data_IF_309768750624
#
_entry.id   IF_309768750624
#
_cell.length_a   1.000
_cell.length_b   1.000
_cell.length_c   1.000
_cell.angle_alpha   90.00
_cell.angle_beta   90.00
_cell.angle_gamma   90.00
#
_symmetry.space_group_name_H-M   'P 1'
#
loop_
_entity.id
_entity.type
_entity.pdbx_description
1 polymer ?
#
# COMPACT_ATOMS: atom_id res chain seq x y z
N UNK A 1 4.00 13.86 -3.75
CA UNK A 1 3.93 12.26 -3.92
C UNK A 1 5.07 11.27 -3.26
N UNK A 2 5.28 10.81 -2.40
CA UNK A 2 6.31 10.63 -2.18
C UNK A 2 6.55 8.51 -2.28
N UNK A 3 7.32 8.16 -2.90
CA UNK A 3 7.28 6.62 -3.24
C UNK A 3 8.23 5.88 -2.66
N UNK A 4 7.82 5.50 -1.43
CA UNK A 4 9.41 4.66 -0.61
C UNK A 4 9.37 2.98 -0.74
N UNK A 5 10.70 2.47 -0.99
CA UNK A 5 11.25 1.51 -1.02
C UNK A 5 12.27 1.08 -0.78
N UNK A 6 12.40 -0.07 -0.01
CA UNK A 6 13.46 0.04 0.53
C UNK A 6 14.85 -1.04 -0.53
N UNK A 7 14.54 -1.17 -1.68
CA UNK A 7 14.91 -1.73 -2.48
C UNK A 7 15.78 -0.78 -3.86
N UNK A 8 16.83 -0.48 -3.40
CA UNK A 8 17.97 0.81 -4.17
C UNK A 8 17.46 0.25 -5.83
N UNK A 9 17.54 -0.81 -6.13
CA UNK A 9 17.05 -1.41 -7.40
C UNK A 9 16.10 -1.18 -8.53
N UNK A 10 15.05 -1.01 -7.14
CA UNK A 10 13.33 -1.14 -7.67
C UNK A 10 13.78 0.81 -7.94
N UNK A 11 14.22 0.96 -7.27
CA UNK A 11 13.96 3.28 -7.16
C UNK A 11 14.69 3.57 -8.84
N UNK A 12 16.02 2.84 -8.65
CA UNK A 12 16.72 2.96 -9.50
C UNK A 12 16.09 2.65 -10.90
N UNK A 13 15.31 1.58 -11.36
CA UNK A 13 14.92 1.35 -12.45
C UNK A 13 13.28 2.00 -12.46
N UNK A 14 12.84 2.72 -11.69
CA UNK A 14 11.68 3.61 -11.76
C UNK A 14 12.15 4.89 -12.37
N UNK A 15 13.65 5.39 -12.13
CA UNK A 15 14.47 6.35 -12.63
C UNK A 15 14.68 6.37 -14.29
N UNK A 16 15.46 5.23 -14.15
CA UNK A 16 16.04 4.52 -15.42
C UNK A 16 15.14 4.66 -16.30
N UNK A 17 13.87 3.52 -16.36
CA UNK A 17 12.94 3.16 -16.98
C UNK A 17 12.04 4.60 -17.39
N UNK A 18 11.97 5.73 -17.22
CA UNK A 18 11.34 7.35 -17.73
C UNK A 18 12.60 7.76 -18.61
N UNK A 19 12.36 7.94 -20.15
CA UNK A 19 13.17 9.08 -20.72
C UNK A 19 12.76 10.38 -20.85
N UNK A 20 12.13 10.59 -19.78
CA UNK A 20 11.61 11.95 -19.48
C UNK A 20 12.08 12.57 -17.80
N UNK A 21 12.82 11.80 -17.16
CA UNK A 21 12.63 12.24 -15.74
C UNK A 21 11.09 11.40 -14.99
N UNK A 22 11.84 11.69 -13.63
CA UNK A 22 10.21 11.46 -12.75
C UNK A 22 9.42 12.73 -13.07
N UNK A 23 8.13 12.46 -12.47
CA UNK A 23 6.88 13.56 -12.64
C UNK A 23 7.55 14.84 -11.38
N UNK A 24 7.68 15.89 -11.28
CA UNK A 24 7.81 16.75 -10.62
C UNK A 24 7.34 16.78 -9.12
N UNK A 25 6.08 16.14 -9.27
CA UNK A 25 5.60 16.30 -7.74
C UNK A 25 5.73 14.65 -7.21
N UNK A 26 6.67 14.07 -7.59
CA UNK A 26 6.72 12.84 -7.19
C UNK A 26 8.71 12.75 -6.59
N UNK A 27 8.80 12.55 -5.44
CA UNK A 27 9.70 12.29 -4.93
C UNK A 27 9.69 10.62 -4.68
N UNK A 28 11.12 9.77 -4.80
CA UNK A 28 11.39 8.67 -4.20
C UNK A 28 12.58 8.71 -3.41
N UNK A 29 12.18 7.69 -2.21
CA UNK A 29 12.86 7.51 -1.05
C UNK A 29 13.09 6.36 -0.32
N UNK A 30 14.73 6.18 -0.44
CA UNK A 30 15.34 4.88 0.23
C UNK A 30 15.13 4.51 1.59
N UNK A 31 14.19 3.75 2.24
CA UNK A 31 14.04 4.09 3.38
C UNK A 31 12.89 2.60 3.82
N UNK A 32 13.29 1.72 5.40
CA UNK A 32 12.79 0.94 5.48
C UNK A 32 11.38 1.94 6.05
N UNK A 33 9.72 0.85 5.91
CA UNK A 33 8.91 1.60 6.13
C UNK A 33 8.93 1.30 7.78
N UNK A 34 9.18 0.85 8.65
CA UNK A 34 8.89 0.58 9.66
C UNK A 34 9.41 1.60 10.16
N UNK A 35 10.81 2.20 9.91
CA UNK A 35 11.25 3.52 10.81
C UNK A 35 10.91 5.11 9.86
N UNK A 36 10.07 4.43 8.89
CA UNK A 36 10.14 5.71 7.93
C UNK A 36 8.59 6.13 9.24
N UNK A 37 7.59 5.24 8.90
CA UNK A 37 5.79 5.74 9.32
C UNK A 37 5.99 6.29 11.07
N UNK A 38 7.14 5.77 11.68
CA UNK A 38 7.54 5.78 13.12
C UNK A 38 7.94 7.66 13.15
N UNK A 39 8.74 7.83 11.93
CA UNK A 39 9.43 9.00 12.18
C UNK A 39 8.84 10.15 11.63
N UNK A 40 7.78 9.24 10.64
CA UNK A 40 6.69 10.72 10.11
C UNK A 40 5.57 10.86 11.55
N UNK A 41 5.44 9.90 12.42
CA UNK A 41 4.02 10.26 13.56
C UNK A 41 5.00 10.95 14.59
N UNK A 42 6.56 10.63 15.08
CA UNK A 42 7.05 11.79 15.39
C UNK A 42 7.21 13.18 15.11
N UNK A 43 7.21 13.21 14.01
CA UNK A 43 7.57 14.44 13.37
C UNK A 43 5.92 15.50 13.41
N UNK A 44 5.30 14.52 14.24
CA UNK A 44 3.38 15.13 13.70
C UNK A 44 2.90 15.21 12.19
N UNK A 45 3.41 14.29 11.38
CA UNK A 45 3.01 14.77 10.04
C UNK A 45 1.77 13.89 9.90
N UNK A 46 1.00 14.30 9.33
CA UNK A 46 -0.48 13.53 8.96
C UNK A 46 -0.56 13.36 7.24
N UNK A 47 -1.15 12.38 6.82
CA UNK A 47 -1.04 12.15 5.36
C UNK A 47 -2.59 12.38 4.84
N UNK A 48 -2.79 12.67 3.71
CA UNK A 48 -3.99 12.64 3.20
C UNK A 48 -4.27 11.56 2.30
N UNK A 49 -3.35 10.95 2.13
CA UNK A 49 -3.38 9.98 1.07
C UNK A 49 -2.13 8.59 1.42
N UNK A 50 -2.42 7.49 1.82
CA UNK A 50 -1.44 6.79 1.76
C UNK A 50 -1.91 5.46 0.94
N UNK A 51 -0.73 4.02 0.45
CA UNK A 51 -1.09 3.19 -0.31
C UNK A 51 -0.30 2.41 0.35
N UNK A 52 -0.68 0.91 0.27
CA UNK A 52 0.21 -0.03 0.30
C UNK A 52 -0.24 -1.05 -0.90
N UNK A 53 0.41 -1.11 -2.03
CA UNK A 53 0.27 -1.12 -3.04
C UNK A 53 1.09 -2.74 -3.55
N UNK A 54 0.26 -3.99 -3.41
CA UNK A 54 0.89 -5.49 -3.41
C UNK A 54 2.53 -5.70 -2.81
N UNK A 55 2.00 -5.52 -1.62
CA UNK A 55 2.92 -5.67 -0.27
C UNK A 55 3.16 -7.30 -0.16
N UNK A 56 4.52 -8.07 -0.40
CA UNK A 56 5.05 -9.23 -0.16
C UNK A 56 3.83 -9.82 1.07
N UNK A 57 3.27 -10.87 0.45
CA UNK A 57 2.08 -12.25 1.26
C UNK A 57 2.44 -12.58 2.29
N UNK A 58 3.79 -12.91 2.37
CA UNK A 58 3.82 -13.70 3.00
C UNK A 58 3.20 -14.80 3.88
N UNK A 59 2.93 -15.92 2.99
CA UNK A 59 1.28 -16.88 2.83
C UNK A 59 1.65 -17.82 3.80
N UNK A 60 2.97 -18.35 4.60
CA UNK A 60 3.46 -19.19 5.81
C UNK A 60 2.88 -18.78 6.73
N UNK A 61 1.90 -19.57 7.63
CA UNK A 61 1.51 -18.79 8.86
C UNK A 61 2.37 -18.31 10.18
N UNK A 62 3.74 -18.81 9.75
CA UNK A 62 4.69 -18.04 10.72
C UNK A 62 5.17 -17.02 10.74
N UNK A 63 4.99 -16.12 9.57
CA UNK A 63 5.04 -15.08 8.50
C UNK A 63 4.24 -14.38 9.06
N UNK A 64 3.05 -14.62 9.79
CA UNK A 64 1.79 -13.51 10.25
C UNK A 64 2.55 -11.86 10.54
N UNK A 65 3.27 -12.21 11.47
CA UNK A 65 3.90 -10.98 12.31
C UNK A 65 5.12 -10.01 10.85
N UNK A 66 5.16 -10.58 9.89
CA UNK A 66 5.90 -10.00 8.40
C UNK A 66 4.65 -9.19 7.57
N UNK A 67 3.63 -9.61 7.75
CA UNK A 67 2.50 -8.66 6.81
C UNK A 67 2.04 -7.67 7.80
N UNK A 68 1.76 -6.24 6.95
CA UNK A 68 1.67 -5.07 7.24
C UNK A 68 0.94 -5.07 8.30
N UNK A 69 -0.72 -5.94 8.38
CA UNK A 69 -1.29 -5.34 9.24
C UNK A 69 -1.49 -6.74 10.71
N UNK A 70 -0.14 -7.43 10.83
CA UNK A 70 -0.13 -8.11 11.87
C UNK A 70 1.88 -7.94 12.93
N UNK A 71 1.95 -6.75 11.77
CA UNK A 71 3.29 -6.17 11.94
C UNK A 71 2.88 -5.08 13.46
N UNK A 72 3.99 -4.83 14.49
CA UNK A 72 3.93 -4.43 15.77
C UNK A 72 3.64 -2.91 15.10
N UNK A 73 4.32 -2.15 14.07
CA UNK A 73 4.38 -1.22 13.29
C UNK A 73 3.02 -0.51 13.11
N UNK A 74 2.05 -1.41 12.59
CA UNK A 74 0.83 -0.86 11.85
C UNK A 74 -0.25 -0.55 12.81
N UNK A 75 -0.06 0.19 14.31
CA UNK A 75 -0.55 1.42 14.80
C UNK A 75 0.00 2.52 14.61
N UNK A 76 1.10 2.52 13.94
CA UNK A 76 1.71 4.12 13.70
C UNK A 76 1.66 4.36 12.12
N UNK A 77 0.96 3.39 11.69
CA UNK A 77 0.76 3.71 9.77
C UNK A 77 -0.79 4.77 10.03
N UNK A 78 -1.44 3.90 11.01
CA UNK A 78 -3.41 4.79 11.25
C UNK A 78 -2.99 5.22 11.87
N UNK A 79 -2.24 5.54 12.61
CA UNK A 79 -1.94 7.26 13.16
C UNK A 79 -1.78 7.95 12.34
N UNK A 80 -1.25 7.95 10.85
CA UNK A 80 -0.72 8.66 10.66
C UNK A 80 -2.31 9.48 9.69
N UNK A 81 -3.32 9.15 9.62
CA UNK A 81 -4.41 9.64 9.25
C UNK A 81 -4.72 9.21 7.78
N UNK A 82 -5.75 9.84 7.34
CA UNK A 82 -6.21 10.02 5.98
C UNK A 82 -6.64 8.80 5.34
N UNK A 83 -6.94 9.08 3.53
CA UNK A 83 -7.28 7.82 3.29
C UNK A 83 -6.28 6.81 3.01
N UNK A 84 -6.50 5.66 4.20
CA UNK A 84 -5.79 4.54 3.47
C UNK A 84 -6.31 3.26 2.47
N UNK A 85 -5.08 3.27 1.64
CA UNK A 85 -5.42 2.22 0.38
C UNK A 85 -4.80 1.25 0.44
N UNK A 86 -5.25 -0.28 0.53
CA UNK A 86 -4.58 -1.61 0.13
C UNK A 86 -5.15 -2.28 -1.10
N UNK A 87 -3.81 -2.55 -1.82
CA UNK A 87 -4.16 -3.64 -3.21
C UNK A 87 -3.50 -5.09 -2.64
N UNK A 88 -3.87 -6.03 -3.61
CA UNK A 88 -3.01 -7.29 -3.46
C UNK A 88 -4.04 -8.25 -4.61
N UNK A 89 -3.25 -9.20 -5.22
CA UNK A 89 -4.10 -10.38 -5.52
C UNK A 89 -4.18 -11.57 -5.05
N UNK A 90 -3.61 -11.38 -3.07
CA UNK A 90 -4.16 -12.75 -2.99
C UNK A 90 -5.48 -11.76 -2.01
N UNK A 91 -6.65 -12.22 -2.21
CA UNK A 91 -7.91 -11.82 -1.22
C UNK A 91 -7.81 -12.23 0.35
N UNK A 92 -6.89 -12.89 1.11
CA UNK A 92 -6.89 -13.70 2.33
C UNK A 92 -6.33 -12.46 2.95
N UNK A 93 -5.34 -11.62 2.19
CA UNK A 93 -4.34 -10.41 3.15
C UNK A 93 -5.08 -9.43 2.95
N UNK A 94 -6.03 -8.73 2.31
CA UNK A 94 -6.72 -7.47 2.33
C UNK A 94 -8.13 -7.83 2.92
N UNK A 95 -8.42 -9.13 3.34
CA UNK A 95 -9.59 -9.60 4.25
C UNK A 95 -8.91 -9.49 5.48
N UNK A 96 -7.82 -9.69 6.00
CA UNK A 96 -6.64 -9.85 7.19
C UNK A 96 -6.85 -7.96 7.77
N UNK A 97 -5.86 -7.92 6.61
CA UNK A 97 -5.76 -6.37 6.52
C UNK A 97 -7.21 -5.11 7.19
N UNK A 98 -8.62 -5.26 6.42
CA UNK A 98 -9.66 -4.81 6.49
C UNK A 98 -10.14 -5.66 8.91
N UNK A 99 -9.89 -6.43 8.88
CA UNK A 99 -10.41 -6.91 10.15
C UNK A 99 -9.06 -5.91 11.35
N UNK A 100 -7.91 -6.48 10.99
CA UNK A 100 -6.74 -5.39 11.40
C UNK A 100 -7.28 -3.32 11.56
N UNK A 101 -7.87 -2.95 10.62
CA UNK A 101 -8.05 -1.83 10.95
C UNK A 101 -9.13 -1.85 11.23
N UNK A 102 -10.26 -2.39 11.29
CA UNK A 102 -11.54 -2.17 12.21
C UNK A 102 -10.86 -2.89 13.56
N UNK A 103 -10.31 -3.42 14.03
CA UNK A 103 -10.13 -3.79 15.07
C UNK A 103 -9.64 -2.76 15.99
N UNK A 104 -8.30 -2.00 15.27
CA UNK A 104 -7.20 -0.95 15.86
C UNK A 104 -8.22 0.32 15.65
N UNK A 105 -8.89 0.89 14.47
CA UNK A 105 -9.24 2.19 14.37
C UNK A 105 -10.68 2.47 14.89
N UNK A 106 -11.60 1.22 14.84
CA UNK A 106 -13.18 1.04 14.34
C UNK A 106 -13.84 2.15 13.12
N UNK A 107 -13.20 1.98 12.48
CA UNK A 107 -13.46 2.72 11.06
C UNK A 107 -14.18 1.63 10.27
N UNK A 108 -15.06 1.63 9.57
CA UNK A 108 -15.67 0.62 8.82
C UNK A 108 -14.50 0.80 6.74
N UNK A 109 -14.78 -0.94 7.19
CA UNK A 109 -13.55 -0.99 5.59
C UNK A 109 -13.98 -2.44 5.59
N UNK A 110 -13.82 -2.37 4.25
CA UNK A 110 -14.67 -3.71 3.15
C UNK A 110 -12.77 -4.05 2.29
N UNK A 111 -13.38 -5.43 2.29
CA UNK A 111 -12.58 -6.38 1.05
C UNK A 111 -13.39 -6.18 -0.19
N UNK A 112 -12.97 -5.84 -1.27
CA UNK A 112 -13.56 -5.41 -2.84
C UNK A 112 -13.30 -6.17 -3.47
N UNK A 113 -13.78 -6.44 -4.84
CA UNK A 113 -12.59 -7.06 -5.96
C UNK A 113 -12.89 -6.05 -7.10
N UNK A 114 -11.60 -5.36 -7.54
CA UNK A 114 -11.17 -3.90 -8.55
C UNK A 114 -11.54 -4.77 -9.77
N UNK A 115 -12.45 -4.63 -10.28
CA UNK A 115 -13.01 -4.95 -11.64
C UNK A 115 -12.64 -4.26 -12.80
N UNK A 116 -12.48 -4.99 -13.87
CA UNK A 116 -11.79 -4.51 -14.92
C UNK A 116 -12.43 -2.95 -15.39
N UNK A 117 -13.67 -2.68 -14.83
CA UNK A 117 -14.37 -1.09 -15.00
C UNK A 117 -13.88 -0.06 -13.98
N UNK A 118 -13.47 -0.58 -12.81
CA UNK A 118 -13.13 0.33 -11.96
C UNK A 118 -11.24 0.28 -11.94
N UNK A 119 -9.88 0.01 -12.93
CA UNK A 119 -9.57 -0.41 -13.29
C UNK A 119 -9.30 0.67 -14.50
N UNK A 120 -10.28 0.54 -15.18
CA UNK A 120 -10.61 1.67 -16.48
C UNK A 120 -10.80 3.47 -15.72
N UNK A 121 -12.00 3.22 -15.08
CA UNK A 121 -11.68 4.64 -14.37
C UNK A 121 -11.25 5.57 -13.66
N UNK A 122 -10.16 4.43 -13.43
CA UNK A 122 -8.29 5.18 -12.41
C UNK A 122 -7.63 5.24 -13.68
N UNK A 123 -7.61 5.56 -14.79
CA UNK A 123 -6.63 5.39 -15.74
C UNK A 123 -6.03 4.21 -15.92
N UNK A 124 -6.71 3.14 -15.88
CA UNK A 124 -5.83 1.14 -15.72
C UNK A 124 -5.13 1.34 -14.88
N UNK A 125 -4.07 -0.14 -14.61
CA UNK A 125 -2.97 -0.22 -13.75
C UNK A 125 -2.26 1.22 -12.98
N UNK A 126 -2.08 1.41 -12.07
CA UNK A 126 -1.82 2.39 -11.46
C UNK A 126 -0.04 1.45 -10.94
N UNK A 127 0.50 0.45 -10.99
CA UNK A 127 1.24 -0.28 -10.41
C UNK A 127 2.06 -1.39 -11.87
N UNK A 128 3.17 -1.65 -11.90
CA UNK A 128 3.75 -2.81 -12.55
C UNK A 128 3.33 -4.22 -12.40
N UNK A 129 3.04 -4.04 -11.17
CA UNK A 129 2.52 -5.47 -10.45
C UNK A 129 1.32 -5.89 -11.09
N UNK A 130 0.46 -4.63 -10.32
CA UNK A 130 -0.93 -4.87 -11.03
C UNK A 130 -1.51 -4.86 -12.41
N UNK A 131 -0.71 -4.34 -13.52
CA UNK A 131 -0.95 -4.79 -14.71
C UNK A 131 -0.25 -5.99 -14.88
N UNK A 132 1.03 -6.80 -14.38
CA UNK A 132 1.27 -8.20 -14.45
C UNK A 132 0.30 -9.00 -14.23
N UNK A 133 -0.35 -9.00 -12.95
CA UNK A 133 -1.59 -9.58 -12.15
C UNK A 133 -2.84 -9.77 -13.37
N UNK A 134 -3.71 -8.36 -13.89
CA UNK A 134 -4.54 -8.24 -14.44
C UNK A 134 -4.05 -8.96 -15.76
N UNK A 135 -3.46 -8.66 -16.57
CA UNK A 135 -2.91 -9.66 -17.77
C UNK A 135 -2.55 -11.40 -16.92
N UNK A 136 -2.04 -11.82 -16.00
CA UNK A 136 -2.15 -13.30 -15.87
C UNK A 136 -3.70 -13.62 -15.21
N UNK A 137 -4.49 -13.02 -15.55
CA UNK A 137 -6.38 -13.19 -14.93
C UNK A 137 -6.27 -13.40 -13.89
N UNK A 138 -5.28 -12.58 -13.01
CA UNK A 138 -5.34 -12.71 -11.59
C UNK A 138 -6.52 -12.11 -10.78
N UNK A 139 -7.34 -12.32 -10.18
CA UNK A 139 -8.01 -11.38 -9.37
C UNK A 139 -7.64 -10.39 -8.23
N UNK A 140 -7.94 -9.26 -8.66
CA UNK A 140 -7.17 -8.20 -7.53
C UNK A 140 -8.16 -7.43 -6.89
N UNK A 141 -7.78 -7.52 -5.59
CA UNK A 141 -8.94 -7.19 -4.20
C UNK A 141 -7.99 -5.78 -3.79
N UNK A 142 -8.58 -4.94 -3.21
CA UNK A 142 -8.93 -3.62 -2.80
C UNK A 142 -9.69 -3.69 -1.36
N UNK A 143 -9.17 -2.86 -0.46
CA UNK A 143 -9.54 -2.26 0.99
C UNK A 143 -9.45 -0.89 1.11
N UNK A 144 -10.38 -0.17 1.33
CA UNK A 144 -10.00 1.43 1.32
C UNK A 144 -10.84 2.20 2.64
N UNK A 145 -10.23 2.60 3.53
CA UNK A 145 -10.76 3.18 4.97
C UNK A 145 -10.26 4.78 5.05
N UNK A 146 -11.15 5.77 5.72
CA UNK A 146 -10.96 7.07 5.78
C UNK A 146 -10.20 6.91 7.33
N UNK A 147 -9.19 7.42 7.71
CA UNK A 147 -8.56 7.39 9.00
C UNK A 147 -9.00 8.75 9.58
N UNK A 148 -9.03 9.18 10.78
CA UNK A 148 -9.66 10.30 11.59
C UNK A 148 -8.03 10.47 11.77
N UNK A 149 -7.57 11.84 11.56
CA UNK A 149 -6.44 12.72 12.00
C UNK A 149 -6.44 12.56 14.10
#
# INVERSE_FOLDING_TARGET
>A
VIGVDQSAARLARRIDGKTGGLPENLDLVRADLVDYWRLLGEAGIRLDRHYLLYPNPWPKIGHLSRRWHGHPVFPALLALGGMLECRSNWRIYVEEFCLAVRALSGVPIHCELLTPRMLAAQGGPQTPFERKYRDSGHALWRARAVLSH
#
